data_IF_727843262717
#
_entry.id   IF_727843262717
#
_cell.length_a   1.000
_cell.length_b   1.000
_cell.length_c   1.000
_cell.angle_alpha   90.00
_cell.angle_beta   90.00
_cell.angle_gamma   90.00
#
_symmetry.space_group_name_H-M   'P 1'
#
loop_
_entity.id
_entity.type
_entity.pdbx_description
1 polymer ?
#
# COMPACT_ATOMS: atom_id res chain seq x y z
N UNK A 1 -15.47 -17.26 3.93
CA UNK A 1 -14.33 -15.65 4.87
C UNK A 1 -13.33 -15.59 3.88
N UNK A 2 -12.76 -16.64 4.12
CA UNK A 2 -10.92 -16.70 3.92
C UNK A 2 -11.03 -16.64 2.10
N UNK A 3 -11.67 -16.72 1.38
CA UNK A 3 -12.07 -16.81 -0.08
C UNK A 3 -12.71 -15.37 -0.45
N UNK A 4 -13.63 -14.65 0.09
CA UNK A 4 -13.64 -13.20 -0.45
C UNK A 4 -12.48 -12.44 0.28
N UNK A 5 -11.31 -12.91 1.16
CA UNK A 5 -10.31 -11.83 1.63
C UNK A 5 -9.55 -12.09 0.04
N UNK A 6 -9.52 -13.58 -0.13
CA UNK A 6 -8.19 -13.58 -1.17
C UNK A 6 -8.81 -12.98 -2.63
N UNK A 7 -10.05 -13.25 -3.13
CA UNK A 7 -10.69 -12.67 -4.32
C UNK A 7 -10.51 -10.88 -4.08
N UNK A 8 -10.71 -10.26 -3.04
CA UNK A 8 -10.54 -8.87 -3.14
C UNK A 8 -8.99 -8.57 -3.25
N UNK A 9 -8.09 -9.18 -2.29
CA UNK A 9 -6.52 -9.30 -2.89
C UNK A 9 -6.42 -9.29 -4.36
N UNK A 10 -7.29 -10.55 -5.22
CA UNK A 10 -6.64 -10.44 -6.18
C UNK A 10 -7.21 -9.47 -7.25
N UNK A 11 -7.86 -9.06 -7.36
CA UNK A 11 -8.58 -7.82 -7.99
C UNK A 11 -7.69 -6.40 -7.45
N UNK A 12 -7.51 -6.75 -6.13
CA UNK A 12 -6.12 -5.24 -5.98
C UNK A 12 -4.77 -5.47 -6.71
N UNK A 13 -4.23 -6.81 -7.36
CA UNK A 13 -2.85 -7.04 -7.76
C UNK A 13 -3.33 -6.81 -9.20
N UNK A 14 -4.60 -7.35 -10.03
CA UNK A 14 -4.92 -7.44 -11.14
C UNK A 14 -4.91 -5.78 -11.08
N UNK A 15 -5.74 -4.76 -10.65
CA UNK A 15 -5.67 -3.12 -10.64
C UNK A 15 -4.61 -2.74 -10.31
N UNK A 16 -3.46 -3.19 -10.00
CA UNK A 16 -2.05 -2.57 -9.58
C UNK A 16 -1.97 -2.56 -11.27
N UNK A 17 -1.72 -4.29 -11.70
CA UNK A 17 -0.75 -4.49 -12.60
C UNK A 17 -1.32 -3.90 -13.75
N UNK A 18 -2.34 -3.54 -14.21
CA UNK A 18 -3.19 -2.77 -15.07
C UNK A 18 -2.44 -1.09 -15.20
N UNK A 19 -2.61 -0.28 -14.07
CA UNK A 19 -2.13 0.59 -13.73
C UNK A 19 -0.93 0.80 -13.97
N UNK A 20 -0.04 -0.09 -13.46
CA UNK A 20 1.25 -0.02 -13.38
C UNK A 20 2.00 -0.06 -15.18
N UNK A 21 1.22 -0.29 -15.90
CA UNK A 21 1.70 -0.17 -17.35
C UNK A 21 0.48 1.29 -18.17
N UNK A 22 0.54 1.82 -17.14
CA UNK A 22 0.44 3.35 -17.68
C UNK A 22 1.97 4.40 -17.68
N UNK A 23 1.94 5.17 -18.32
CA UNK A 23 2.99 5.72 -18.72
C UNK A 23 2.78 7.05 -17.46
N UNK A 24 2.01 7.80 -17.22
CA UNK A 24 1.16 8.75 -16.73
C UNK A 24 -0.02 9.04 -15.82
N UNK A 25 -0.10 8.77 -14.68
CA UNK A 25 -1.94 8.36 -14.58
C UNK A 25 -2.75 9.73 -14.57
N UNK A 26 -3.79 9.79 -15.00
CA UNK A 26 -5.08 10.88 -15.03
C UNK A 26 -5.34 10.52 -13.28
N UNK A 27 -5.90 12.00 -13.33
CA UNK A 27 -6.51 12.11 -11.67
C UNK A 27 -7.51 10.53 -11.21
N UNK A 28 -8.54 10.41 -11.85
CA UNK A 28 -9.22 9.26 -11.73
C UNK A 28 -8.32 7.84 -11.66
N UNK A 29 -7.52 8.07 -12.11
CA UNK A 29 -6.72 7.21 -12.02
C UNK A 29 -5.75 6.71 -10.48
N UNK A 30 -5.29 7.49 -10.34
CA UNK A 30 -4.89 8.15 -9.01
C UNK A 30 -5.61 7.63 -7.97
N UNK A 31 -7.36 8.69 -8.28
CA UNK A 31 -8.01 7.96 -7.37
C UNK A 31 -8.77 6.50 -7.23
N UNK A 32 -8.23 5.71 -8.21
CA UNK A 32 -8.69 3.86 -8.74
C UNK A 32 -7.62 3.51 -7.94
N UNK A 33 -6.11 4.31 -7.73
CA UNK A 33 -5.43 3.33 -7.14
C UNK A 33 -5.32 3.70 -5.94
N UNK A 34 -5.75 4.82 -5.43
CA UNK A 34 -6.18 5.04 -3.60
C UNK A 34 -7.19 4.32 -3.32
N UNK A 35 -8.30 3.59 -3.79
CA UNK A 35 -9.58 2.66 -3.47
C UNK A 35 -8.62 1.91 -3.50
N UNK A 36 -8.23 1.04 -4.54
CA UNK A 36 -7.74 -0.36 -4.42
C UNK A 36 -7.10 -0.49 -2.94
N UNK A 37 -5.90 -0.03 -2.94
CA UNK A 37 -5.20 0.00 -1.85
C UNK A 37 -6.52 0.45 -0.39
N UNK A 38 -7.36 0.79 -0.56
CA UNK A 38 -7.90 1.38 1.17
C UNK A 38 -9.11 0.36 0.66
N UNK A 39 -9.48 -0.73 -0.43
CA UNK A 39 -10.27 -1.96 -0.40
C UNK A 39 -9.79 -3.15 0.59
N UNK A 40 -8.48 -3.00 0.93
CA UNK A 40 -7.25 -3.86 1.43
C UNK A 40 -7.08 -2.82 2.79
N UNK A 41 -7.58 -1.97 3.27
CA UNK A 41 -7.13 -2.00 4.62
C UNK A 41 -5.41 -1.38 4.63
N UNK A 42 -4.65 -1.12 3.25
CA UNK A 42 -3.68 -0.71 3.21
C UNK A 42 -3.14 0.75 3.46
N UNK A 43 -4.59 1.51 3.13
CA UNK A 43 -4.18 2.75 3.91
C UNK A 43 -5.50 3.37 5.34
N UNK A 44 -4.26 3.64 6.29
CA UNK A 44 -4.89 3.68 7.50
C UNK A 44 -4.50 5.14 8.19
N UNK A 45 -5.25 5.79 8.87
CA UNK A 45 -4.88 6.90 9.52
C UNK A 45 -4.11 6.68 10.91
N UNK A 46 -2.66 7.07 10.38
CA UNK A 46 -2.18 7.29 11.65
C UNK A 46 -0.85 8.97 11.67
N UNK A 47 0.02 8.63 12.56
CA UNK A 47 0.52 10.10 12.59
C UNK A 47 2.21 9.86 11.58
N UNK A 48 1.44 9.65 10.32
CA UNK A 48 2.32 9.65 9.59
C UNK A 48 3.86 10.67 9.66
N UNK A 49 3.59 11.94 9.99
CA UNK A 49 4.46 12.97 10.11
C UNK A 49 5.55 12.92 11.13
N UNK A 50 4.86 12.11 12.15
CA UNK A 50 5.91 11.73 13.31
C UNK A 50 6.79 10.56 13.06
N UNK A 51 6.39 10.02 12.25
CA UNK A 51 7.07 8.20 11.51
C UNK A 51 8.27 8.09 10.92
N UNK A 52 9.95 8.44 11.64
CA UNK A 52 10.59 8.53 11.36
C UNK A 52 11.47 7.26 10.32
N UNK A 53 10.57 6.05 10.54
CA UNK A 53 10.73 5.38 9.55
C UNK A 53 11.43 5.54 8.33
N UNK A 54 12.80 4.88 7.73
CA UNK A 54 12.97 5.70 6.25
C UNK A 54 12.56 4.45 4.86
N UNK A 55 12.45 5.35 4.15
CA UNK A 55 11.40 4.14 3.01
C UNK A 55 12.80 2.84 2.78
N UNK A 56 12.41 2.00 2.56
CA UNK A 56 13.06 0.54 2.46
C UNK A 56 13.39 0.27 1.15
N UNK A 57 14.83 -0.18 0.68
CA UNK A 57 14.90 -1.10 -0.50
C UNK A 57 13.94 -2.17 -0.71
N UNK A 58 13.96 -2.35 -1.89
CA UNK A 58 13.20 -3.31 -2.16
C UNK A 58 13.31 -4.81 -1.27
N UNK A 59 14.89 -5.28 -1.58
CA UNK A 59 14.33 -6.53 -0.99
C UNK A 59 14.99 -6.66 0.73
N UNK A 60 14.48 -5.34 1.53
CA UNK A 60 14.32 -5.01 2.66
C UNK A 60 12.84 -4.90 3.00
N UNK A 61 11.49 -4.79 2.15
CA UNK A 61 10.30 -5.26 2.39
C UNK A 61 9.70 -6.25 2.91
N UNK A 62 10.86 -7.34 2.62
CA UNK A 62 10.46 -8.55 2.64
C UNK A 62 11.26 -8.98 3.81
N UNK A 63 11.64 -8.25 5.01
CA UNK A 63 11.48 -8.19 6.21
C UNK A 63 10.63 -7.31 7.22
N UNK A 64 9.79 -6.60 6.57
CA UNK A 64 8.95 -5.91 7.65
C UNK A 64 7.43 -6.61 7.41
N UNK A 65 7.47 -6.32 8.78
CA UNK A 65 5.58 -6.35 9.24
C UNK A 65 4.48 -6.22 8.54
N UNK A 66 3.34 -6.47 8.80
CA UNK A 66 2.11 -6.14 8.08
C UNK A 66 1.57 -4.62 8.33
N UNK A 67 1.99 -4.80 9.73
CA UNK A 67 1.72 -3.11 9.68
C UNK A 67 2.40 -2.05 9.69
N UNK A 68 3.69 -2.20 9.26
CA UNK A 68 4.55 -1.47 8.71
C UNK A 68 4.71 -0.81 7.63
N UNK A 69 4.34 -2.19 6.38
CA UNK A 69 3.87 -2.24 4.87
C UNK A 69 2.93 -0.90 5.04
N UNK A 70 1.82 -1.38 5.94
CA UNK A 70 0.94 -0.55 5.93
C UNK A 70 1.14 1.16 6.27
N UNK A 71 1.76 1.18 7.39
CA UNK A 71 2.30 2.26 7.49
C UNK A 71 3.05 3.33 6.10
N UNK A 72 3.70 2.28 5.27
CA UNK A 72 4.89 2.54 4.37
C UNK A 72 4.26 3.22 3.02
N UNK A 73 2.60 2.71 2.97
CA UNK A 73 1.75 3.19 2.10
C UNK A 73 1.21 3.57 1.64
N UNK A 74 0.38 3.86 3.22
CA UNK A 74 -0.67 5.26 4.00
C UNK A 74 0.53 6.40 3.57
N UNK A 75 1.85 6.44 3.87
CA UNK A 75 2.71 7.34 4.12
C UNK A 75 3.02 8.10 2.85
N UNK A 76 3.42 7.42 1.64
CA UNK A 76 2.85 7.38 0.35
C UNK A 76 2.04 8.10 -0.54
N UNK A 77 0.88 7.50 0.10
CA UNK A 77 -0.51 8.17 -0.41
C UNK A 77 -0.55 9.36 0.04
N UNK A 78 -0.33 9.85 1.31
CA UNK A 78 -0.58 10.99 1.74
C UNK A 78 0.79 12.39 1.18
N UNK A 79 1.87 11.56 1.06
CA UNK A 79 3.02 12.37 0.45
C UNK A 79 2.17 13.11 -1.02
N UNK A 80 2.09 11.76 -1.54
CA UNK A 80 1.48 12.36 -3.18
C UNK A 80 0.66 13.26 -3.20
N UNK A 81 -0.13 13.73 -2.10
CA UNK A 81 -0.77 15.40 -2.33
C UNK A 81 -0.05 16.56 -2.10
N UNK A 82 0.93 16.51 -1.99
CA UNK A 82 2.02 17.66 -1.78
C UNK A 82 3.40 17.50 -3.06
N UNK A 83 3.44 16.11 -3.35
CA UNK A 83 4.71 15.42 -3.80
C UNK A 83 3.66 15.01 -5.40
N UNK A 84 3.20 15.32 -5.95
CA UNK A 84 2.80 14.56 -7.40
C UNK A 84 3.70 13.43 -7.86
N UNK A 85 2.77 12.02 -7.79
CA UNK A 85 3.87 11.14 -8.77
C UNK A 85 4.43 10.23 -7.48
N UNK A 86 4.83 10.53 -6.31
CA UNK A 86 5.42 9.65 -5.72
C UNK A 86 4.59 8.30 -5.17
N UNK A 87 3.51 8.32 -5.02
CA UNK A 87 2.85 7.02 -5.02
C UNK A 87 3.00 5.85 -6.65
N UNK A 88 2.33 7.13 -7.34
CA UNK A 88 2.59 6.47 -8.73
C UNK A 88 3.98 5.89 -9.18
N UNK A 89 5.74 6.01 -8.79
CA UNK A 89 6.51 6.24 -8.82
C UNK A 89 6.86 5.05 -7.96
N UNK A 90 6.13 4.93 -6.75
CA UNK A 90 6.45 3.18 -6.11
C UNK A 90 5.51 2.11 -7.17
N UNK A 91 4.39 2.30 -7.30
CA UNK A 91 4.03 1.53 -7.87
C UNK A 91 4.85 1.23 -9.27
N UNK A 92 4.80 1.91 -10.53
CA UNK A 92 6.32 1.56 -11.38
C UNK A 92 7.85 0.90 -11.18
N UNK A 93 7.52 1.38 -9.87
CA UNK A 93 9.12 0.91 -9.10
C UNK A 93 9.34 -0.66 -8.75
N UNK A 94 8.03 -1.00 -8.60
CA UNK A 94 7.75 -2.63 -7.74
C UNK A 94 7.17 -1.98 -6.14
N UNK A 95 7.54 -1.41 -5.38
CA UNK A 95 7.64 -1.44 -4.10
C UNK A 95 6.01 -0.49 -3.70
N UNK A 96 5.31 -0.52 -4.15
CA UNK A 96 3.82 -0.92 -3.92
C UNK A 96 3.33 -1.96 -3.47
N UNK A 97 3.45 -3.21 -4.91
CA UNK A 97 3.06 -4.32 -5.57
C UNK A 97 3.71 -5.21 -4.39
N UNK A 98 4.82 -4.90 -3.73
CA UNK A 98 5.61 -5.78 -3.09
C UNK A 98 5.25 -4.93 -1.42
N UNK A 99 5.11 -4.32 -0.66
CA UNK A 99 4.09 -3.61 0.25
C UNK A 99 3.00 -4.20 0.29
N UNK A 100 2.12 -4.58 -0.40
CA UNK A 100 0.82 -5.46 -0.81
C UNK A 100 1.12 -6.86 -0.60
N UNK A 101 2.17 -7.12 -0.97
CA UNK A 101 2.42 -8.61 -1.50
C UNK A 101 2.83 -9.06 0.33
N UNK A 102 3.85 -8.95 0.84
CA UNK A 102 4.25 -8.99 2.21
C UNK A 102 3.20 -9.17 3.50
N UNK A 103 2.58 -7.49 2.77
CA UNK A 103 1.45 -7.42 3.86
C UNK A 103 0.30 -8.31 4.02
N UNK A 104 -0.05 -9.26 2.61
CA UNK A 104 -0.98 -10.46 3.04
C UNK A 104 -0.14 -11.57 3.33
N UNK A 105 0.85 -11.49 3.08
CA UNK A 105 1.33 -12.84 3.64
C UNK A 105 1.70 -13.10 5.32
N UNK A 106 2.12 -11.57 5.45
CA UNK A 106 2.13 -11.89 6.77
C UNK A 106 0.71 -12.10 8.08
N UNK A 107 -0.64 -11.40 7.20
CA UNK A 107 -1.80 -11.51 7.45
C UNK A 107 -2.73 -11.87 6.35
N UNK A 108 -2.77 -13.55 6.49
CA UNK A 108 -3.66 -14.35 5.75
C UNK A 108 -4.99 -14.23 5.80
N UNK A 109 -5.37 -14.05 7.02
CA UNK A 109 -7.04 -13.89 7.26
C UNK A 109 -7.54 -12.03 6.84
N UNK A 110 -6.43 -11.12 6.63
CA UNK A 110 -6.83 -9.81 6.07
C UNK A 110 -6.11 -9.08 7.20
N UNK A 111 -5.82 -7.62 6.85
CA UNK A 111 -5.31 -6.55 7.18
C UNK A 111 -6.43 -5.63 8.35
N UNK A 112 -6.21 -6.02 9.40
CA UNK A 112 -7.36 -4.98 10.25
C UNK A 112 -7.33 -3.84 10.12
N UNK A 113 -8.82 -3.37 10.70
CA UNK A 113 -8.90 -1.58 9.88
C UNK A 113 -8.58 -0.80 10.68
N UNK A 114 -8.01 -0.90 11.95
CA UNK A 114 -6.83 -0.03 12.24
C UNK A 114 -5.77 -0.41 13.21
N UNK A 115 -4.51 0.22 12.83
CA UNK A 115 -3.05 -0.56 13.45
C UNK A 115 -3.09 -0.27 14.57
N UNK A 116 -2.25 -0.83 15.33
CA UNK A 116 -1.98 -0.50 16.92
C UNK A 116 -0.83 0.82 16.45
N UNK A 117 -1.22 1.19 18.05
CA UNK A 117 -0.57 2.73 17.66
C UNK A 117 0.92 2.44 17.90
N UNK A 118 2.01 3.21 16.74
CA UNK A 118 2.87 3.77 16.51
C UNK A 118 4.03 3.26 18.23
N UNK A 119 5.07 2.70 18.67
CA UNK A 119 5.46 2.73 19.63
C UNK A 119 4.78 2.00 20.89
N UNK A 120 3.97 1.47 20.43
CA UNK A 120 3.27 1.10 21.62
C UNK A 120 3.17 -0.84 21.94
#
# INVERSE_FOLDING_TARGET
>A
MQQDTDQVWLRVFDGLAELAQLSWPSEGQVGQLNSLLGSVHMIQPFNWNAWEAPMPQLHEIWALSADDCVRHVTRLSRADRTNEGVLWSALHGGALTLFCTVARLRCAGGIPESLPKAGA
#
